data_IF_259946142983
#
_entry.id   IF_259946142983
#
_cell.length_a   1.000
_cell.length_b   1.000
_cell.length_c   1.000
_cell.angle_alpha   90.00
_cell.angle_beta   90.00
_cell.angle_gamma   90.00
#
_symmetry.space_group_name_H-M   'P 1'
#
loop_
_entity.id
_entity.type
_entity.pdbx_description
1 polymer ?
#
# COMPACT_ATOMS: atom_id res chain seq x y z
N UNK A 1 21.67 8.91 -6.43
CA UNK A 1 21.04 8.25 -7.46
C UNK A 1 19.73 9.18 -7.62
N UNK A 2 19.61 10.32 -8.86
CA UNK A 2 18.32 10.93 -9.05
C UNK A 2 17.31 10.19 -9.38
N UNK A 3 16.38 10.43 -8.44
CA UNK A 3 15.38 10.10 -8.66
C UNK A 3 14.43 10.53 -9.21
N UNK A 4 14.78 11.31 -10.95
CA UNK A 4 13.72 11.66 -11.78
C UNK A 4 12.54 11.00 -11.86
N UNK A 5 11.59 11.45 -11.44
CA UNK A 5 10.03 10.43 -12.04
C UNK A 5 9.71 10.63 -13.46
N UNK A 6 9.87 9.24 -13.63
CA UNK A 6 9.00 9.17 -15.39
C UNK A 6 8.13 9.98 -15.20
N UNK A 7 7.53 10.80 -16.42
CA UNK A 7 6.79 11.31 -16.71
C UNK A 7 5.88 10.38 -17.05
N UNK A 8 4.29 10.67 -17.62
CA UNK A 8 3.35 9.46 -17.43
C UNK A 8 3.65 9.20 -19.10
N UNK A 9 3.61 10.14 -19.97
CA UNK A 9 3.75 9.69 -21.42
C UNK A 9 5.20 8.43 -21.72
N UNK A 10 5.56 8.67 -21.15
CA UNK A 10 7.41 7.57 -21.25
C UNK A 10 6.88 6.41 -20.41
N UNK A 11 6.16 6.57 -19.39
CA UNK A 11 5.65 5.33 -19.01
C UNK A 11 4.73 4.47 -19.91
N UNK A 12 3.80 4.88 -19.85
CA UNK A 12 2.68 4.30 -21.21
C UNK A 12 3.32 3.71 -22.27
N UNK A 13 4.13 4.62 -22.90
CA UNK A 13 4.71 3.86 -24.27
C UNK A 13 5.93 2.68 -23.53
N UNK A 14 5.90 2.78 -22.40
CA UNK A 14 7.07 1.53 -21.68
C UNK A 14 6.24 0.34 -21.92
N UNK A 15 5.09 0.75 -21.32
CA UNK A 15 3.99 -0.38 -21.04
C UNK A 15 3.08 -0.83 -22.32
N UNK A 16 3.00 -0.26 -23.79
CA UNK A 16 2.41 -0.52 -24.98
C UNK A 16 2.86 -1.53 -25.24
N UNK A 17 4.26 -2.09 -24.74
CA UNK A 17 5.41 -3.47 -25.37
C UNK A 17 5.42 -2.98 -26.29
N UNK A 18 5.65 -2.23 -27.13
CA UNK A 18 6.22 -1.97 -28.96
C UNK A 18 7.83 -1.66 -28.49
N UNK A 19 8.38 -1.10 -27.12
CA UNK A 19 9.09 -0.88 -26.57
C UNK A 19 10.04 -1.62 -25.85
N UNK A 20 9.68 -2.44 -25.76
CA UNK A 20 9.78 -3.88 -24.78
C UNK A 20 10.47 -5.09 -25.58
N UNK A 21 10.38 -4.95 -26.99
CA UNK A 21 10.71 -5.78 -27.87
C UNK A 21 11.93 -5.72 -28.85
N UNK A 22 11.93 -4.46 -28.47
CA UNK A 22 13.81 -3.85 -28.81
C UNK A 22 14.47 -5.38 -28.29
N UNK A 23 15.29 -5.88 -29.57
CA UNK A 23 16.69 -6.81 -29.35
C UNK A 23 17.48 -6.03 -28.58
N UNK A 24 17.81 -4.85 -28.22
CA UNK A 24 18.91 -3.94 -27.75
C UNK A 24 18.08 -3.38 -26.54
N UNK A 25 17.17 -3.93 -25.67
CA UNK A 25 16.87 -3.97 -24.34
C UNK A 25 17.70 -4.45 -23.26
N UNK A 26 18.04 -4.35 -22.46
CA UNK A 26 18.68 -5.08 -21.37
C UNK A 26 17.84 -6.09 -20.59
N UNK A 27 18.23 -7.30 -20.50
CA UNK A 27 16.86 -8.65 -20.19
C UNK A 27 16.72 -7.91 -18.97
N UNK A 28 17.06 -7.61 -18.08
CA UNK A 28 16.33 -7.22 -16.69
C UNK A 28 15.57 -6.00 -16.80
N UNK A 29 15.42 -5.48 -17.64
CA UNK A 29 14.64 -3.88 -18.32
C UNK A 29 13.46 -4.58 -19.00
N UNK A 30 13.65 -5.64 -19.54
CA UNK A 30 12.58 -6.50 -20.75
C UNK A 30 11.67 -7.20 -19.43
N UNK A 31 12.41 -7.81 -18.54
CA UNK A 31 11.96 -8.40 -17.60
C UNK A 31 11.01 -8.27 -16.67
N UNK A 32 11.48 -6.50 -16.27
CA UNK A 32 10.48 -5.87 -15.24
C UNK A 32 9.37 -5.50 -15.97
N UNK A 33 9.53 -5.20 -17.54
CA UNK A 33 8.28 -4.46 -18.32
C UNK A 33 7.38 -5.59 -18.27
N UNK A 34 8.11 -6.45 -19.05
CA UNK A 34 6.86 -8.08 -18.74
C UNK A 34 6.26 -8.60 -17.49
N UNK A 35 6.56 -8.71 -16.84
CA UNK A 35 6.03 -8.67 -15.34
C UNK A 35 5.13 -7.52 -14.89
N UNK A 36 5.32 -6.16 -15.31
CA UNK A 36 4.63 -4.97 -14.97
C UNK A 36 3.17 -5.25 -16.25
N UNK A 37 3.52 -6.05 -17.34
CA UNK A 37 1.78 -5.85 -18.03
C UNK A 37 0.95 -7.03 -18.26
N UNK A 38 1.66 -8.05 -17.17
CA UNK A 38 0.62 -9.36 -16.85
C UNK A 38 -0.12 -9.04 -16.51
N UNK A 39 -1.29 -10.00 -16.63
CA UNK A 39 -2.32 -9.67 -16.36
C UNK A 39 -2.49 -10.05 -14.53
N UNK A 40 -3.16 -9.48 -13.78
CA UNK A 40 -3.13 -9.40 -12.06
C UNK A 40 -3.66 -10.70 -11.80
N UNK A 41 -3.17 -11.86 -10.76
CA UNK A 41 -3.17 -12.44 -10.54
C UNK A 41 -4.76 -13.00 -9.70
N UNK A 42 -5.57 -13.91 -9.78
CA UNK A 42 -6.62 -14.36 -8.96
C UNK A 42 -6.58 -13.80 -7.21
N UNK A 43 -6.90 -12.48 -6.94
CA UNK A 43 -7.18 -12.45 -5.69
C UNK A 43 -6.45 -11.00 -5.73
N UNK A 44 -5.57 -10.85 -6.10
CA UNK A 44 -3.94 -9.84 -6.20
C UNK A 44 -4.93 -8.28 -6.19
N UNK A 45 -6.18 -8.42 -6.69
CA UNK A 45 -7.00 -7.13 -6.80
C UNK A 45 -8.23 -7.24 -5.89
N UNK A 46 -8.52 -8.03 -4.73
CA UNK A 46 -9.58 -8.65 -4.02
C UNK A 46 -9.53 -6.67 -3.20
N UNK A 47 -10.79 -6.40 -3.01
CA UNK A 47 -11.13 -5.11 -2.20
C UNK A 47 -10.51 -3.94 -3.35
N UNK A 48 -9.93 -3.96 -4.55
CA UNK A 48 -9.38 -2.61 -5.12
C UNK A 48 -10.97 -1.77 -5.41
N UNK A 49 -12.00 -2.22 -5.86
CA UNK A 49 -12.85 -1.21 -6.59
C UNK A 49 -13.43 -0.55 -4.94
N UNK A 50 -13.39 -1.34 -4.18
CA UNK A 50 -14.04 -0.74 -2.14
C UNK A 50 -12.91 0.31 -1.75
N UNK A 51 -11.72 0.43 -2.34
CA UNK A 51 -10.54 1.75 -1.70
C UNK A 51 -10.84 2.20 -2.85
N UNK A 52 -10.97 1.98 -4.20
CA UNK A 52 -10.87 3.32 -4.97
C UNK A 52 -12.25 3.84 -5.19
N UNK A 53 -13.70 3.15 -4.71
CA UNK A 53 -14.88 3.87 -3.58
C UNK A 53 -14.29 5.02 -2.61
N UNK A 54 -13.88 4.21 -1.42
CA UNK A 54 -13.46 5.51 -0.28
C UNK A 54 -12.03 6.46 -0.90
N UNK A 55 -11.32 6.11 -1.51
CA UNK A 55 -10.57 7.42 -2.00
C UNK A 55 -11.79 8.38 -2.72
N UNK A 56 -12.50 8.13 -3.84
CA UNK A 56 -13.20 8.80 -4.78
C UNK A 56 -13.92 9.59 -3.47
N UNK A 57 -14.72 9.35 -2.82
CA UNK A 57 -15.58 9.71 -1.40
C UNK A 57 -14.64 10.80 -0.68
N UNK A 58 -13.97 10.51 0.10
CA UNK A 58 -12.84 11.47 0.56
C UNK A 58 -12.37 12.27 -0.56
N UNK A 59 -12.09 12.41 -1.72
CA UNK A 59 -11.83 13.72 -2.41
C UNK A 59 -12.91 14.59 -2.73
N UNK A 60 -14.08 13.42 -2.93
CA UNK A 60 -15.04 14.75 -3.26
C UNK A 60 -15.29 15.63 -1.92
N UNK A 61 -15.19 15.03 -0.97
CA UNK A 61 -15.46 15.77 0.62
C UNK A 61 -14.47 16.26 1.35
N UNK A 62 -13.46 17.34 0.94
CA UNK A 62 -12.54 17.72 1.44
C UNK A 62 -12.63 18.22 2.89
N UNK A 63 -13.57 18.04 3.21
CA UNK A 63 -13.45 18.84 4.83
C UNK A 63 -13.63 17.54 5.84
N UNK A 64 -13.64 15.99 5.58
CA UNK A 64 -14.21 15.15 6.38
C UNK A 64 -12.89 14.68 6.83
N UNK A 65 -11.32 15.53 6.73
CA UNK A 65 -9.90 14.99 7.25
C UNK A 65 -9.75 15.79 8.47
N UNK A 66 -11.02 15.63 9.07
CA UNK A 66 -10.72 15.30 11.22
C UNK A 66 -10.36 14.41 10.74
N UNK A 67 -8.90 13.85 10.76
CA UNK A 67 -8.25 12.97 11.62
C UNK A 67 -9.32 12.24 13.19
N UNK A 68 -9.43 10.89 13.51
CA UNK A 68 -9.92 10.29 14.21
C UNK A 68 -8.40 10.77 14.63
N UNK A 69 -7.88 12.09 15.58
CA UNK A 69 -7.10 11.92 16.28
C UNK A 69 -7.08 10.64 17.08
N UNK A 70 -5.50 9.96 17.69
CA UNK A 70 -5.52 8.89 17.99
C UNK A 70 -5.98 9.36 19.63
N UNK A 71 -7.36 8.33 19.59
CA UNK A 71 -7.89 8.91 21.22
C UNK A 71 -8.05 7.25 21.13
N UNK A 72 -7.47 6.57 22.57
CA UNK A 72 -7.85 5.69 23.16
C UNK A 72 -6.99 4.63 22.67
N UNK A 73 -6.35 4.14 22.21
CA UNK A 73 -5.76 2.83 22.99
C UNK A 73 -4.20 3.13 24.58
N UNK A 74 -4.87 4.07 24.89
CA UNK A 74 -3.92 4.01 26.72
C UNK A 74 -3.69 2.76 26.93
N UNK A 75 -2.59 2.35 26.49
CA UNK A 75 -2.16 1.38 27.48
C UNK A 75 -2.79 1.65 29.32
N UNK A 76 -3.53 0.50 29.55
CA UNK A 76 -4.09 0.04 31.02
C UNK A 76 -2.71 0.40 31.63
N UNK A 77 -2.83 1.06 32.95
CA UNK A 77 -1.90 0.42 34.13
C UNK A 77 -2.67 -1.03 34.45
N UNK A 78 -1.12 -1.37 34.35
CA UNK A 78 -1.10 -2.75 35.43
C UNK A 78 -1.60 -2.72 36.63
N UNK A 79 -3.10 -2.44 36.96
CA UNK A 79 -3.55 -2.49 38.41
C UNK A 79 -3.29 -3.82 39.30
N UNK A 80 -2.11 -3.64 40.24
CA UNK A 80 -1.69 -5.15 40.87
C UNK A 80 -2.27 -5.78 41.10
N UNK A 81 -2.01 -6.73 41.19
CA UNK A 81 -3.05 -8.64 42.28
C UNK A 81 -1.42 -8.37 42.98
N UNK A 82 -1.65 -7.65 44.36
CA UNK A 82 -1.00 -7.96 45.36
C UNK A 82 -1.75 -9.15 45.96
N UNK A 83 -0.69 -10.21 46.33
CA UNK A 83 -1.08 -12.16 46.80
C UNK A 83 -1.00 -11.63 48.45
N UNK A 84 -2.11 -11.98 48.81
CA UNK A 84 -2.00 -12.31 50.69
C UNK A 84 -1.40 -13.49 50.95
N UNK A 85 -0.56 -12.71 52.27
CA UNK A 85 -0.23 -13.90 52.63
C UNK A 85 -0.03 -15.39 53.37
N UNK A 86 0.04 -16.01 52.86
CA UNK A 86 -0.38 -17.49 53.52
C UNK A 86 0.36 -17.99 54.71
N UNK A 87 -0.86 -17.78 56.26
CA UNK A 87 -0.38 -18.28 57.31
C UNK A 87 -0.72 -19.66 57.51
N UNK A 88 0.23 -20.22 57.63
CA UNK A 88 0.84 -22.00 57.70
C UNK A 88 1.27 -21.82 58.80
N UNK A 89 0.49 -22.84 59.85
CA UNK A 89 1.05 -22.90 61.55
C UNK A 89 2.05 -23.86 62.07
#
# INVERSE_FOLDING_TARGET
>A
MTSEALDRVTSERLLDGRLVDSPANPLPVARLLTAARAAPRPGELTGEGRAVLAFRRARAAPSAMQSPTAAGVQSAPTAGVQSPPVAGA
#
